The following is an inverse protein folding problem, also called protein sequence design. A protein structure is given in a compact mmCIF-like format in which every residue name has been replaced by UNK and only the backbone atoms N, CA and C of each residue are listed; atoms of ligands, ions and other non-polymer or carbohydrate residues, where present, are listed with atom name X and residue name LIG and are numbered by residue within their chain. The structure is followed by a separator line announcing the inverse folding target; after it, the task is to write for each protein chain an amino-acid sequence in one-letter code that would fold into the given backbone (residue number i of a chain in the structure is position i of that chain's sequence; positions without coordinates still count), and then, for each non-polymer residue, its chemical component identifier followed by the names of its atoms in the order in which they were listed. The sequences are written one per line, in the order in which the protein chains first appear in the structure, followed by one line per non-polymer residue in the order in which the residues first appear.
data_IF_859945916418
#
_entry.id   IF_859945916418
#
_cell.length_a   1.000
_cell.length_b   1.000
_cell.length_c   1.000
_cell.angle_alpha   90.00
_cell.angle_beta   90.00
_cell.angle_gamma   90.00
#
_symmetry.space_group_name_H-M   'P 1'
#
loop_
_entity.id
_entity.type
_entity.pdbx_description
1 polymer ?
#
# COMPACT_ATOMS: atom_id res chain seq x y z
N UNK A 1 -19.59 -4.79 33.06
CA UNK A 1 -19.31 -4.03 34.42
C UNK A 1 -18.13 -3.03 34.44
N UNK A 2 -17.76 -1.51 35.22
CA UNK A 2 -16.99 -0.90 34.70
C UNK A 2 -16.07 -1.18 35.54
N UNK A 3 -14.74 -1.22 35.02
CA UNK A 3 -13.28 -1.05 36.17
C UNK A 3 -13.12 0.21 35.55
N UNK A 4 -12.56 0.44 37.38
CA UNK A 4 -12.60 1.80 38.18
C UNK A 4 -10.65 1.78 38.18
N UNK A 5 -10.43 2.81 37.61
CA UNK A 5 -8.95 4.11 37.52
C UNK A 5 -8.71 3.81 39.27
N UNK A 6 -7.94 3.43 40.06
CA UNK A 6 -7.65 3.54 41.17
C UNK A 6 -6.77 4.89 41.51
N UNK A 7 -7.28 5.67 42.45
CA UNK A 7 -6.90 7.09 42.56
C UNK A 7 -5.32 7.29 42.76
N UNK A 8 -4.42 7.84 42.74
CA UNK A 8 -3.09 8.05 43.48
C UNK A 8 -3.63 9.08 44.35
N UNK A 9 -3.50 8.82 46.06
CA UNK A 9 -3.80 10.11 46.84
C UNK A 9 -2.41 11.14 46.45
N UNK A 10 -2.73 12.48 46.99
CA UNK A 10 -1.54 13.73 47.10
C UNK A 10 -1.78 13.61 48.34
N UNK A 11 -0.48 13.22 48.80
CA UNK A 11 -0.71 13.84 50.20
C UNK A 11 0.15 16.01 50.35
N UNK A 12 -0.84 16.52 50.90
CA UNK A 12 -0.24 17.43 50.89
C UNK A 12 1.10 18.21 51.96
N UNK A 13 1.87 18.59 51.24
CA UNK A 13 3.25 19.40 51.74
C UNK A 13 2.90 20.23 52.37
N UNK A 14 3.15 20.86 53.58
CA UNK A 14 2.84 22.09 54.27
C UNK A 14 3.71 23.38 53.84
N UNK A 15 3.26 23.82 53.27
CA UNK A 15 3.24 25.49 52.58
C UNK A 15 3.57 26.16 53.95
N UNK A 16 5.08 26.40 54.91
CA UNK A 16 4.97 27.33 55.86
C UNK A 16 5.52 28.54 55.18
N UNK A 17 4.37 29.71 55.33
CA UNK A 17 4.26 30.67 54.81
C UNK A 17 5.10 31.61 55.73
N UNK A 18 6.84 31.48 55.62
CA UNK A 18 7.51 33.01 56.47
C UNK A 18 8.07 33.84 55.37
N UNK A 19 7.19 35.12 55.64
CA UNK A 19 7.18 36.01 54.68
C UNK A 19 9.23 36.91 54.89
N UNK A 20 9.94 36.30 53.83
CA UNK A 20 11.82 36.50 53.93
C UNK A 20 12.16 36.60 51.99
N UNK A 21 11.89 37.60 51.12
CA UNK A 21 12.78 38.04 49.78
C UNK A 21 11.82 37.46 49.05
N UNK A 22 10.59 37.69 48.27
CA UNK A 22 9.61 37.52 47.81
C UNK A 22 10.16 37.09 45.90
N UNK A 23 11.36 38.06 45.37
CA UNK A 23 12.08 37.76 44.31
C UNK A 23 12.78 36.02 44.13
N UNK A 24 13.73 35.94 45.51
CA UNK A 24 14.48 34.81 45.58
C UNK A 24 13.20 33.68 45.41
N UNK A 25 12.05 33.35 45.95
CA UNK A 25 11.21 32.15 45.68
C UNK A 25 10.50 32.46 44.28
N UNK A 26 10.02 33.00 44.03
CA UNK A 26 9.31 32.93 42.34
C UNK A 26 10.81 33.02 41.41
N UNK A 27 11.67 33.06 41.50
CA UNK A 27 13.09 32.80 40.69
C UNK A 27 13.63 31.52 41.19
N UNK A 28 13.42 30.84 42.15
CA UNK A 28 13.28 29.30 42.36
C UNK A 28 12.31 28.74 41.65
N UNK A 29 10.42 29.38 42.13
CA UNK A 29 9.81 28.25 41.29
C UNK A 29 10.09 28.29 39.76
N UNK A 30 10.37 29.26 39.35
CA UNK A 30 10.68 29.55 37.84
C UNK A 30 11.92 28.48 37.59
N UNK A 31 12.75 28.28 37.81
CA UNK A 31 13.86 27.69 37.65
C UNK A 31 13.40 26.20 37.93
N UNK A 32 12.56 25.80 39.33
CA UNK A 32 12.45 24.50 39.15
C UNK A 32 11.47 23.90 37.54
N UNK A 33 10.26 24.86 37.77
CA UNK A 33 9.48 24.75 36.23
C UNK A 33 10.14 24.52 35.20
N UNK A 34 10.91 25.45 34.64
CA UNK A 34 12.38 25.11 33.53
C UNK A 34 13.01 23.78 33.65
N UNK A 35 13.40 23.12 34.57
CA UNK A 35 13.90 22.20 34.91
C UNK A 35 13.07 20.83 34.56
N UNK A 36 11.96 20.73 35.27
CA UNK A 36 10.96 19.97 35.19
C UNK A 36 10.73 19.82 34.33
N UNK A 37 10.17 21.20 32.84
CA UNK A 37 9.83 21.04 31.92
C UNK A 37 10.89 20.90 30.93
N UNK A 38 12.23 20.80 31.13
CA UNK A 38 13.53 20.39 30.28
C UNK A 38 13.71 19.05 30.34
N UNK A 39 13.03 18.24 31.90
CA UNK A 39 13.18 16.98 31.80
C UNK A 39 12.44 16.00 30.80
N UNK A 40 11.06 16.64 31.23
CA UNK A 40 10.16 15.95 30.98
C UNK A 40 9.93 16.34 28.89
N UNK A 41 10.33 17.06 28.42
CA UNK A 41 10.77 17.73 26.94
C UNK A 41 11.67 16.73 26.14
N UNK A 42 12.68 16.66 27.54
CA UNK A 42 14.02 15.77 27.01
C UNK A 42 13.25 13.87 26.71
N UNK A 43 12.50 13.37 27.99
CA UNK A 43 12.58 12.53 27.83
C UNK A 43 11.54 12.03 26.21
N UNK A 44 10.45 12.81 25.81
CA UNK A 44 9.68 12.57 25.18
C UNK A 44 10.23 12.89 23.44
N UNK A 45 11.79 13.96 23.77
CA UNK A 45 12.23 13.45 22.36
C UNK A 45 13.07 12.62 22.18
N UNK A 46 13.58 11.50 23.57
CA UNK A 46 13.96 10.43 23.26
C UNK A 46 13.44 9.74 22.52
N UNK A 47 11.69 9.76 23.17
CA UNK A 47 11.13 8.88 22.55
C UNK A 47 10.38 8.84 21.62
N UNK A 48 10.81 9.73 20.96
CA UNK A 48 10.11 10.69 19.57
C UNK A 48 11.09 9.97 18.69
N UNK A 49 12.53 10.64 18.98
CA UNK A 49 13.92 10.01 17.94
C UNK A 49 13.60 8.57 17.95
N UNK A 50 13.52 7.26 18.98
CA UNK A 50 13.46 5.78 18.69
C UNK A 50 12.56 5.37 18.02
N UNK A 51 11.00 5.86 17.82
CA UNK A 51 9.59 5.78 17.08
C UNK A 51 10.32 5.95 15.96
N UNK A 52 11.11 7.47 15.30
CA UNK A 52 11.54 7.82 14.16
C UNK A 52 11.84 6.93 13.50
N UNK A 53 13.09 6.47 14.37
CA UNK A 53 14.04 5.32 13.99
C UNK A 53 13.92 3.94 13.47
N UNK A 54 12.50 3.60 14.08
CA UNK A 54 12.14 1.86 13.94
C UNK A 54 11.05 2.72 12.31
N UNK A 55 10.61 3.88 12.51
CA UNK A 55 9.33 4.11 11.12
C UNK A 55 10.72 3.99 9.98
N UNK A 56 11.62 5.12 10.01
CA UNK A 56 12.61 5.02 8.78
C UNK A 56 13.60 3.44 8.61
N UNK A 57 13.89 2.83 9.89
CA UNK A 57 13.93 1.65 9.48
C UNK A 57 13.56 0.07 8.75
N UNK A 58 12.16 0.68 9.53
CA UNK A 58 11.06 -0.33 8.53
C UNK A 58 10.94 0.22 6.99
N UNK A 59 11.11 1.41 6.64
CA UNK A 59 11.22 2.23 5.97
C UNK A 59 12.26 2.00 5.02
N UNK A 60 13.41 1.12 5.38
CA UNK A 60 14.48 1.22 4.78
C UNK A 60 14.85 0.02 3.42
N UNK A 61 15.76 0.02 2.52
CA UNK A 61 16.11 -0.86 1.43
C UNK A 61 16.94 -2.12 2.35
N UNK A 62 17.71 -1.32 3.56
CA UNK A 62 18.89 -1.91 3.45
C UNK A 62 18.28 -3.29 5.00
N UNK A 63 17.42 -3.09 5.56
CA UNK A 63 17.24 -3.61 6.97
C UNK A 63 16.77 -4.78 6.72
N UNK A 64 17.17 -5.92 7.57
CA UNK A 64 16.72 -7.04 6.96
C UNK A 64 15.05 -7.46 7.36
N UNK A 65 14.35 -6.30 8.38
CA UNK A 65 13.08 -6.41 8.75
C UNK A 65 12.38 -5.20 8.24
N UNK A 66 12.53 -5.13 6.80
CA UNK A 66 11.63 -3.38 6.02
C UNK A 66 11.03 -4.02 5.37
N UNK A 67 10.00 -3.03 5.09
CA UNK A 67 8.50 -2.74 4.21
C UNK A 67 9.11 -3.21 2.87
N UNK A 68 10.31 -2.75 2.49
CA UNK A 68 10.82 -3.58 1.15
C UNK A 68 11.27 -5.25 1.16
N UNK A 69 11.38 -5.42 2.27
CA UNK A 69 12.18 -7.05 1.83
C UNK A 69 10.28 -7.59 2.15
N UNK A 70 9.75 -7.51 3.25
CA UNK A 70 8.14 -7.89 2.60
C UNK A 70 7.86 -7.43 1.96
N UNK A 71 7.68 -6.71 0.92
CA UNK A 71 7.51 -6.49 -0.57
C UNK A 71 8.14 -7.05 -1.68
N UNK A 72 9.09 -7.23 -1.72
CA UNK A 72 10.19 -7.41 -2.59
C UNK A 72 9.86 -9.07 -2.89
N UNK A 73 9.78 -9.93 -1.45
CA UNK A 73 9.50 -11.38 -1.98
C UNK A 73 8.34 -11.62 -3.02
N UNK A 74 6.84 -10.75 -2.58
CA UNK A 74 5.81 -11.15 -2.69
C UNK A 74 5.80 -10.54 -4.04
N UNK A 75 6.20 -9.71 -4.46
CA UNK A 75 6.17 -8.82 -5.42
C UNK A 75 6.99 -9.71 -6.84
N UNK A 76 8.44 -10.09 -6.56
CA UNK A 76 8.99 -10.44 -7.67
C UNK A 76 8.00 -11.78 -8.31
N UNK A 77 6.83 -12.50 -7.25
CA UNK A 77 6.44 -13.63 -8.00
C UNK A 77 4.47 -12.96 -8.31
N UNK A 78 4.64 -11.88 -7.97
CA UNK A 78 3.76 -11.42 -8.43
C UNK A 78 3.67 -10.73 -10.08
N UNK A 79 4.84 -10.54 -9.72
CA UNK A 79 5.99 -9.47 -11.24
C UNK A 79 5.89 -10.53 -12.05
N UNK A 80 6.48 -12.14 -11.39
CA UNK A 80 6.43 -13.13 -12.70
C UNK A 80 5.13 -13.25 -13.59
N UNK A 81 4.26 -13.64 -12.93
CA UNK A 81 2.07 -14.00 -13.08
C UNK A 81 1.98 -12.46 -14.03
N UNK A 82 2.52 -11.64 -14.25
CA UNK A 82 2.32 -10.18 -14.57
C UNK A 82 3.00 -10.00 -15.98
N UNK A 83 4.28 -10.18 -15.72
CA UNK A 83 5.00 -10.18 -16.84
C UNK A 83 4.57 -11.59 -17.86
N UNK A 84 4.26 -12.71 -17.34
CA UNK A 84 3.79 -13.66 -18.52
C UNK A 84 2.98 -13.38 -19.33
N UNK A 85 1.80 -12.15 -19.06
CA UNK A 85 0.84 -12.23 -19.68
C UNK A 85 1.11 -10.87 -20.80
N UNK A 86 2.44 -9.38 -19.84
CA UNK A 86 2.55 -8.42 -21.03
C UNK A 86 3.79 -9.23 -22.29
N UNK A 87 4.52 -10.15 -21.99
CA UNK A 87 5.25 -10.65 -22.43
C UNK A 87 4.56 -11.92 -24.10
N UNK A 88 3.41 -12.13 -23.45
CA UNK A 88 2.67 -12.78 -24.70
C UNK A 88 1.56 -12.41 -25.02
N UNK A 89 1.33 -11.51 -24.68
CA UNK A 89 -0.10 -10.92 -25.33
C UNK A 89 0.42 -9.61 -25.77
N UNK A 90 0.67 -8.43 -24.40
CA UNK A 90 1.04 -7.10 -24.90
C UNK A 90 1.61 -6.85 -25.43
N UNK A 91 3.15 -7.49 -25.72
CA UNK A 91 4.44 -7.32 -26.28
C UNK A 91 4.48 -7.81 -27.86
N UNK A 92 3.68 -8.59 -27.61
CA UNK A 92 3.04 -9.75 -28.70
C UNK A 92 2.25 -8.97 -30.11
N UNK A 93 2.49 -7.63 -30.76
CA UNK A 93 2.31 -7.17 -31.76
C UNK A 93 1.10 -8.07 -32.70
N UNK A 94 1.63 -9.29 -32.91
CA UNK A 94 0.63 -10.37 -33.72
C UNK A 94 -0.93 -10.93 -33.01
N UNK A 95 -0.43 -10.52 -31.25
CA UNK A 95 -1.59 -11.61 -31.11
C UNK A 95 -2.89 -10.51 -30.11
N UNK A 96 -1.90 -8.94 -29.95
CA UNK A 96 -2.49 -8.02 -29.37
C UNK A 96 -3.32 -7.42 -30.50
N UNK A 97 -2.87 -7.06 -31.47
CA UNK A 97 -3.88 -6.76 -32.59
C UNK A 97 -5.14 -7.91 -32.73
N UNK A 98 -5.03 -9.36 -33.20
CA UNK A 98 -5.31 -10.12 -33.41
C UNK A 98 -6.88 -9.90 -32.39
N UNK A 99 -6.52 -9.66 -30.79
CA UNK A 99 -7.38 -9.56 -29.98
C UNK A 99 -7.97 -8.05 -29.60
N UNK A 100 -7.67 -7.82 -30.82
CA UNK A 100 -8.29 -6.04 -30.36
C UNK A 100 -9.70 -6.04 -31.97
N UNK A 101 -9.38 -7.39 -32.75
CA UNK A 101 -10.11 -7.23 -33.80
C UNK A 101 -11.91 -6.96 -33.24
N UNK A 102 -12.91 -6.67 -34.00
CA UNK A 102 -14.11 -6.98 -33.63
C UNK A 102 -14.21 -8.39 -33.04
N UNK A 103 -15.11 -8.68 -32.82
CA UNK A 103 -15.82 -10.42 -32.35
C UNK A 103 -16.14 -10.76 -33.20
N UNK A 104 -16.25 -10.28 -34.40
CA UNK A 104 -16.56 -11.29 -36.11
C UNK A 104 -15.95 -11.49 -36.35
N UNK A 105 -14.53 -10.80 -36.65
CA UNK A 105 -13.33 -10.89 -37.09
C UNK A 105 -12.35 -11.94 -36.44
N UNK A 106 -13.06 -12.58 -35.31
CA UNK A 106 -12.14 -13.24 -34.23
C UNK A 106 -13.23 -14.68 -34.29
N UNK A 107 -12.31 -15.83 -34.47
CA UNK A 107 -13.19 -17.24 -34.16
C UNK A 107 -11.76 -18.00 -33.12
N UNK A 108 -12.29 -19.09 -32.39
CA UNK A 108 -11.80 -19.64 -31.38
C UNK A 108 -12.36 -21.13 -31.96
N UNK A 109 -11.24 -22.02 -31.98
CA UNK A 109 -11.49 -23.77 -32.55
C UNK A 109 -10.10 -24.20 -32.37
N UNK A 110 -9.88 -25.08 -33.20
CA UNK A 110 -8.74 -26.57 -33.48
C UNK A 110 -8.58 -26.19 -35.11
N UNK A 111 -7.57 -26.91 -35.52
CA UNK A 111 -7.47 -27.62 -36.24
C UNK A 111 -7.96 -29.07 -36.71
N UNK A 112 -8.36 -29.41 -37.64
CA UNK A 112 -8.72 -30.82 -37.57
C UNK A 112 -7.29 -31.09 -38.30
N UNK A 113 -7.04 -32.85 -38.67
CA UNK A 113 -6.01 -33.48 -39.11
C UNK A 113 -5.45 -33.34 -40.48
N UNK A 114 -6.83 -33.03 -41.28
CA UNK A 114 -6.96 -32.47 -42.66
C UNK A 114 -6.19 -31.01 -42.70
N UNK A 115 -6.03 -30.20 -41.97
CA UNK A 115 -5.59 -28.41 -41.56
C UNK A 115 -7.08 -28.15 -41.68
N UNK A 116 -8.16 -28.50 -41.62
CA UNK A 116 -9.57 -28.10 -41.40
C UNK A 116 -9.61 -26.90 -40.61
N UNK A 117 -10.33 -25.57 -40.18
CA UNK A 117 -10.87 -24.76 -39.35
C UNK A 117 -11.78 -25.20 -38.38
N UNK A 118 -12.24 -26.07 -37.45
CA UNK A 118 -13.35 -26.63 -36.05
C UNK A 118 -13.75 -25.29 -35.68
N UNK A 119 -15.17 -24.25 -35.87
CA UNK A 119 -14.88 -23.47 -35.22
C UNK A 119 -15.56 -23.55 -33.63
N UNK A 120 -15.12 -23.31 -32.48
CA UNK A 120 -16.38 -23.49 -31.48
C UNK A 120 -16.65 -22.57 -31.55
N UNK A 121 -16.68 -21.71 -31.68
CA UNK A 121 -17.54 -19.89 -31.09
C UNK A 121 -18.62 -19.80 -30.51
N UNK A 122 -19.19 -21.08 -31.01
CA UNK A 122 -20.91 -21.48 -30.32
C UNK A 122 -20.41 -21.39 -28.60
N UNK A 123 -19.87 -22.15 -28.62
CA UNK A 123 -19.49 -22.90 -27.16
C UNK A 123 -18.42 -22.04 -26.36
N UNK A 124 -17.73 -20.93 -27.04
CA UNK A 124 -16.70 -20.76 -26.33
C UNK A 124 -16.51 -19.21 -26.79
N UNK A 125 -17.79 -18.60 -27.01
CA UNK A 125 -17.81 -16.95 -27.02
C UNK A 125 -17.30 -16.58 -25.98
N UNK A 126 -17.98 -16.82 -24.94
CA UNK A 126 -17.30 -16.44 -23.62
C UNK A 126 -15.29 -16.14 -23.57
N UNK A 127 -14.72 -17.06 -24.00
CA UNK A 127 -13.47 -16.90 -24.16
C UNK A 127 -13.08 -15.42 -24.93
N UNK A 128 -13.50 -15.41 -26.17
CA UNK A 128 -13.37 -14.05 -27.08
C UNK A 128 -13.26 -12.44 -26.43
N UNK A 129 -14.72 -12.84 -25.33
CA UNK A 129 -15.08 -11.68 -24.87
C UNK A 129 -14.65 -11.40 -23.09
N UNK A 130 -14.63 -12.61 -22.75
CA UNK A 130 -13.06 -12.20 -21.57
C UNK A 130 -11.72 -11.94 -22.51
N UNK A 131 -11.18 -12.32 -23.55
CA UNK A 131 -9.50 -11.87 -24.12
C UNK A 131 -9.87 -10.81 -24.73
N UNK A 132 -10.91 -9.79 -24.84
CA UNK A 132 -11.29 -9.01 -25.92
C UNK A 132 -10.24 -7.77 -25.50
N UNK A 133 -9.63 -6.99 -26.52
CA UNK A 133 -8.60 -5.91 -26.49
C UNK A 133 -8.73 -4.99 -27.04
N UNK A 134 -10.57 -5.28 -27.36
CA UNK A 134 -10.90 -4.14 -28.37
C UNK A 134 -11.56 -2.88 -27.45
N UNK A 135 -11.29 -1.31 -27.46
CA UNK A 135 -11.41 -0.87 -26.35
C UNK A 135 -12.58 0.66 -27.24
N UNK A 136 -13.09 0.30 -27.94
CA UNK A 136 -14.47 1.12 -28.47
C UNK A 136 -15.45 1.24 -27.94
N UNK A 137 -15.39 1.96 -26.96
CA UNK A 137 -16.49 2.21 -25.98
C UNK A 137 -15.97 2.35 -24.56
N UNK A 138 -16.27 3.18 -23.99
CA UNK A 138 -16.56 3.70 -22.35
C UNK A 138 -17.35 2.31 -21.38
N UNK A 139 -16.45 1.51 -21.06
CA UNK A 139 -16.78 -0.24 -20.68
C UNK A 139 -16.37 -1.08 -21.54
N UNK A 140 -14.86 -1.90 -21.15
CA UNK A 140 -14.82 -3.00 -21.26
C UNK A 140 -13.71 -3.18 -19.88
N UNK A 141 -13.85 -2.30 -18.52
CA UNK A 141 -13.08 -2.19 -17.52
C UNK A 141 -13.06 -3.59 -16.71
N UNK A 142 -14.38 -4.40 -17.28
CA UNK A 142 -14.84 -5.38 -16.60
C UNK A 142 -14.56 -6.90 -16.93
N UNK A 143 -13.70 -7.21 -18.07
CA UNK A 143 -13.41 -8.37 -18.77
C UNK A 143 -12.24 -8.80 -18.14
N UNK A 144 -11.98 -9.97 -18.46
CA UNK A 144 -10.71 -10.67 -17.78
C UNK A 144 -9.37 -9.90 -17.75
N UNK A 145 -9.28 -9.72 -19.57
CA UNK A 145 -8.00 -9.15 -20.05
C UNK A 145 -7.58 -7.77 -19.03
N UNK A 146 -8.82 -7.13 -19.13
CA UNK A 146 -8.63 -5.64 -18.38
C UNK A 146 -7.97 -6.11 -16.90
N UNK A 147 -8.95 -6.85 -16.24
CA UNK A 147 -8.42 -7.44 -14.63
C UNK A 147 -7.10 -7.58 -14.70
N UNK A 148 -6.29 -8.33 -15.44
CA UNK A 148 -5.25 -8.89 -15.85
C UNK A 148 -4.14 -7.60 -15.68
N UNK A 149 -4.67 -6.92 -16.95
CA UNK A 149 -3.29 -5.49 -17.02
C UNK A 149 -3.88 -4.19 -16.23
N UNK A 150 -4.86 -4.36 -15.42
CA UNK A 150 -5.16 -3.52 -14.09
C UNK A 150 -3.91 -4.51 -12.82
N UNK A 151 -4.02 -5.50 -12.75
CA UNK A 151 -2.81 -6.43 -11.49
C UNK A 151 -1.66 -6.04 -12.22
N UNK A 152 -1.35 -5.63 -13.53
CA UNK A 152 -0.10 -5.09 -13.71
C UNK A 152 0.52 -4.13 -13.62
N UNK A 153 -0.21 -3.30 -13.63
CA UNK A 153 -0.75 -1.42 -13.15
C UNK A 153 -0.08 -1.80 -11.57
N UNK A 154 -1.09 -1.95 -10.69
CA UNK A 154 -0.68 -1.97 -9.49
C UNK A 154 0.69 -2.63 -9.55
N UNK A 155 1.12 -3.94 -9.33
CA UNK A 155 2.50 -4.38 -9.76
C UNK A 155 3.59 -3.46 -9.59
N UNK A 156 3.23 -2.38 -10.82
CA UNK A 156 4.23 -1.74 -10.84
C UNK A 156 4.24 -0.19 -10.06
N UNK A 157 3.31 0.23 -9.44
CA UNK A 157 2.38 1.65 -9.19
C UNK A 157 2.80 1.08 -7.42
N UNK A 158 2.90 0.08 -6.74
CA UNK A 158 3.22 -0.37 -5.07
C UNK A 158 4.95 -0.51 -5.42
N UNK A 159 5.87 -0.78 -6.34
CA UNK A 159 6.98 -0.44 -5.90
C UNK A 159 7.15 1.03 -6.05
N UNK A 160 6.79 2.09 -7.63
CA UNK A 160 6.82 2.91 -7.55
C UNK A 160 6.64 4.02 -6.27
N UNK A 161 5.63 3.99 -5.29
CA UNK A 161 4.85 4.27 -4.09
C UNK A 161 5.71 4.25 -3.16
N UNK A 162 6.23 2.62 -2.70
CA UNK A 162 7.08 2.47 -1.87
C UNK A 162 8.26 3.43 -1.84
N UNK A 163 9.17 3.00 -3.51
CA UNK A 163 10.49 3.84 -3.37
C UNK A 163 10.19 5.76 -2.80
N UNK A 164 9.15 5.88 -3.62
CA UNK A 164 8.68 7.46 -3.30
C UNK A 164 8.45 7.66 -1.47
N UNK A 165 7.72 6.55 -0.97
CA UNK A 165 7.69 6.70 0.47
C UNK A 165 9.04 6.93 1.35
N UNK A 166 9.73 5.55 0.73
CA UNK A 166 11.21 5.61 1.14
C UNK A 166 12.01 7.24 1.15
N UNK A 167 11.72 7.74 0.10
CA UNK A 167 12.68 8.91 0.03
C UNK A 167 12.19 10.20 -0.18
N UNK A 168 11.11 10.62 0.78
CA UNK A 168 10.33 11.28 0.93
C UNK A 168 9.65 11.74 2.25
N UNK A 169 9.66 10.19 3.25
CA UNK A 169 9.35 10.45 4.60
C UNK A 169 10.33 11.29 5.43
N UNK A 170 11.31 11.74 5.26
CA UNK A 170 11.96 12.56 6.06
C UNK A 170 11.43 14.06 5.60
N UNK A 171 10.79 14.18 4.74
CA UNK A 171 10.21 15.80 4.19
C UNK A 171 8.88 15.82 4.98
N UNK A 172 8.27 14.95 5.52
CA UNK A 172 6.82 14.96 6.06
C UNK A 172 7.37 15.75 6.93
N UNK A 173 5.53 16.04 7.87
CA UNK A 173 5.73 16.82 9.33
C UNK A 173 6.60 15.99 10.22
N UNK A 174 6.23 14.66 10.22
CA UNK A 174 7.15 13.51 11.22
C UNK A 174 8.47 14.10 10.77
N UNK A 175 9.54 13.59 9.49
CA UNK A 175 10.69 14.09 9.14
C UNK A 175 11.21 15.84 9.42
N UNK A 176 10.38 16.40 9.70
CA UNK A 176 10.83 17.83 9.71
C UNK A 176 10.68 18.16 11.28
N UNK A 177 9.92 17.72 12.32
CA UNK A 177 9.44 17.37 13.37
C UNK A 177 10.71 16.89 14.22
N UNK A 178 11.42 15.70 13.21
CA UNK A 178 12.49 14.81 14.06
C UNK A 178 13.54 15.97 13.65
N UNK A 179 13.88 16.29 12.28
CA UNK A 179 15.36 17.20 12.38
C UNK A 179 15.11 18.43 12.91
N UNK A 180 14.11 19.07 13.44
CA UNK A 180 14.20 20.35 14.45
C UNK A 180 14.34 19.89 15.81
N UNK A 181 14.02 18.65 16.25
CA UNK A 181 14.20 18.22 17.64
C UNK A 181 16.19 18.20 17.44
N UNK A 182 16.42 17.49 16.47
CA UNK A 182 17.86 16.30 16.86
C UNK A 182 18.66 16.97 15.45
N UNK A 183 18.68 17.60 14.48
CA UNK A 183 19.52 18.00 13.71
C UNK A 183 20.04 19.09 13.78
N UNK A 184 19.01 20.32 13.56
CA UNK A 184 18.95 21.55 13.25
C UNK A 184 20.23 22.06 14.25
N UNK A 185 21.73 22.14 13.57
CA UNK A 185 22.44 23.29 14.58
C UNK A 185 22.34 24.19 15.37
N UNK A 186 21.06 25.13 14.63
CA UNK A 186 20.91 25.94 15.12
C UNK A 186 19.75 26.38 16.38
N UNK A 187 19.25 24.90 16.36
CA UNK A 187 18.20 24.73 17.52
C UNK A 187 19.07 23.31 18.60
N UNK A 188 19.83 22.56 18.17
CA UNK A 188 19.89 21.07 18.58
C UNK A 188 21.05 21.41 19.99
N UNK A 189 21.50 22.29 20.19
CA UNK A 189 22.34 22.43 21.69
C UNK A 189 21.35 23.63 22.33
N UNK A 190 21.41 23.27 24.00
CA UNK A 190 20.91 23.76 25.23
C UNK A 190 19.48 24.00 24.90
N UNK A 191 18.89 23.51 24.07
CA UNK A 191 17.42 23.42 23.96
C UNK A 191 16.91 22.49 25.59
N UNK A 192 15.25 23.63 25.65
CA UNK A 192 14.09 24.01 24.97
C UNK A 192 14.64 25.50 24.92
N UNK A 193 15.17 25.83 25.85
CA UNK A 193 15.21 27.49 26.75
C UNK A 193 16.90 28.19 26.28
N UNK A 194 17.99 27.59 25.71
CA UNK A 194 18.92 28.16 24.90
C UNK A 194 20.35 29.35 26.08
N UNK A 195 19.97 28.97 27.23
CA UNK A 195 20.64 29.67 27.69
C UNK A 195 20.05 31.60 27.87
N UNK A 196 18.81 31.28 27.56
CA UNK A 196 18.28 32.67 27.57
C UNK A 196 17.74 33.01 26.31
N UNK A 197 18.23 32.85 25.31
CA UNK A 197 17.95 33.15 23.85
C UNK A 197 16.68 33.16 23.79
N UNK A 198 15.71 33.77 23.80
CA UNK A 198 14.44 33.67 23.66
C UNK A 198 14.06 33.59 22.58
N UNK A 199 14.48 34.14 21.68
CA UNK A 199 14.14 34.13 19.82
C UNK A 199 14.47 33.01 19.22
N UNK A 200 15.33 31.96 19.93
CA UNK A 200 15.51 30.10 19.72
C UNK A 200 14.06 30.00 20.34
N UNK A 201 14.11 30.32 21.10
CA UNK A 201 12.98 29.22 22.47
C UNK A 201 11.89 29.37 21.25
N UNK A 202 11.53 30.51 20.77
CA UNK A 202 10.36 30.69 20.25
C UNK A 202 9.95 30.62 18.83
N UNK A 203 11.62 30.41 17.81
CA UNK A 203 11.47 29.69 17.19
C UNK A 203 10.80 27.90 16.77
N UNK A 204 11.58 27.51 17.90
CA UNK A 204 11.86 26.25 18.20
C UNK A 204 10.50 25.59 18.05
N UNK A 205 9.68 26.51 19.10
CA UNK A 205 8.62 26.24 19.88
C UNK A 205 7.26 26.75 18.43
N UNK A 206 7.61 27.32 18.04
CA UNK A 206 6.52 27.56 16.66
C UNK A 206 6.80 26.30 15.59
N UNK A 207 7.46 25.64 15.17
CA UNK A 207 8.44 25.37 14.20
C UNK A 207 7.57 23.86 14.55
N UNK A 208 7.95 23.34 16.04
CA UNK A 208 7.20 21.93 16.80
C UNK A 208 5.59 21.88 16.68
N UNK A 209 4.87 23.50 16.90
CA UNK A 209 3.23 23.89 16.89
C UNK A 209 2.94 23.38 15.36
N UNK A 210 3.87 24.27 14.03
CA UNK A 210 3.35 23.88 13.02
C UNK A 210 3.41 22.71 12.30
N UNK A 211 4.66 21.92 12.52
CA UNK A 211 4.63 20.52 12.19
C UNK A 211 3.77 19.52 12.92
N UNK A 212 3.41 19.37 14.60
CA UNK A 212 2.37 18.85 14.62
C UNK A 212 0.88 19.20 14.10
N UNK A 213 0.51 20.07 13.93
CA UNK A 213 -0.88 20.31 13.09
C UNK A 213 -0.46 19.68 11.80
N UNK A 214 0.25 19.68 11.42
CA UNK A 214 0.47 19.13 10.08
C UNK A 214 0.39 17.38 9.88
N UNK A 215 0.64 16.83 11.08
CA UNK A 215 0.70 15.43 11.26
C UNK A 215 -0.75 14.54 10.63
N UNK A 216 -1.65 15.10 10.68
CA UNK A 216 -2.83 14.02 10.12
C UNK A 216 -2.66 14.35 8.95
N UNK A 217 -2.73 15.35 8.22
CA UNK A 217 -3.04 15.80 6.95
C UNK A 217 -1.66 14.69 6.08
N UNK A 218 -0.59 14.96 7.06
CA UNK A 218 0.55 13.80 6.25
C UNK A 218 0.22 12.20 6.33
N UNK A 219 -0.18 12.28 7.53
CA UNK A 219 -0.67 10.64 7.90
C UNK A 219 -1.46 10.06 6.42
N UNK A 220 -3.11 11.28 6.24
CA UNK A 220 -4.05 10.95 5.56
C UNK A 220 -3.74 10.70 4.15
N UNK A 221 -2.71 11.46 3.77
CA UNK A 221 -1.95 11.80 2.56
C UNK A 221 -0.49 10.48 1.99
N UNK A 222 -0.16 10.57 2.86
CA UNK A 222 0.66 9.57 2.70
C UNK A 222 0.70 8.24 3.09
N UNK A 223 0.20 7.72 4.13
CA UNK A 223 0.07 6.51 5.60
C UNK A 223 -1.05 6.11 4.91
N UNK A 224 -2.14 5.97 5.58
CA UNK A 224 -3.11 5.63 5.49
C UNK A 224 -4.03 6.67 5.45
N UNK A 225 -5.63 6.45 4.58
CA UNK A 225 -6.58 6.96 4.84
C UNK A 225 -7.78 6.09 4.94
N UNK A 226 -8.41 5.80 5.72
CA UNK A 226 -9.65 5.36 6.23
C UNK A 226 -10.53 5.05 5.60
N UNK A 227 -10.71 6.58 5.22
CA UNK A 227 -12.08 6.68 3.76
C UNK A 227 -12.30 5.97 2.62
N UNK A 228 -10.71 5.80 2.18
CA UNK A 228 -10.44 5.06 1.17
C UNK A 228 -10.83 3.12 1.24
N UNK A 229 -11.38 2.58 0.77
CA UNK A 229 -11.55 1.14 0.93
C UNK A 229 -11.18 0.42 -0.07
N UNK A 230 -10.71 0.96 -1.36
CA UNK A 230 -10.07 0.85 -2.73
C UNK A 230 -8.99 1.39 -3.89
N UNK A 231 -8.47 0.63 -5.04
CA UNK A 231 -8.27 2.17 -5.89
C UNK A 231 -9.53 1.96 -6.96
N UNK A 232 -9.97 3.30 -7.62
CA UNK A 232 -10.56 3.46 -8.27
C UNK A 232 -10.08 3.46 -9.92
N UNK A 233 -9.41 2.21 -10.12
CA UNK A 233 -8.90 1.83 -11.47
C UNK A 233 -9.84 2.52 -12.53
N UNK A 234 -11.34 3.28 -12.83
CA UNK A 234 -11.79 3.34 -13.63
C UNK A 234 -11.39 4.93 -14.02
N UNK A 235 -10.49 5.58 -13.10
CA UNK A 235 -9.54 6.87 -13.57
C UNK A 235 -8.23 6.99 -13.79
N UNK A 236 -7.86 5.79 -14.25
CA UNK A 236 -6.41 5.59 -14.53
C UNK A 236 -5.76 5.19 -16.22
N UNK A 237 -7.47 5.53 -16.78
CA UNK A 237 -7.55 5.74 -18.82
C UNK A 237 -7.60 4.54 -19.06
N UNK A 238 -7.32 4.26 -20.42
CA UNK A 238 -7.83 2.89 -21.07
C UNK A 238 -6.63 2.25 -21.04
N UNK A 239 -6.55 0.95 -20.91
CA UNK A 239 -5.28 -0.34 -21.53
C UNK A 239 -4.49 -0.09 -22.05
N UNK A 240 -4.37 0.67 -23.60
CA UNK A 240 -3.86 1.24 -24.33
C UNK A 240 -3.41 2.25 -24.37
N UNK A 241 -3.71 3.36 -23.51
CA UNK A 241 -3.13 4.51 -23.43
C UNK A 241 -3.30 4.91 -21.98
N UNK A 242 -2.15 4.68 -21.38
CA UNK A 242 -1.65 5.32 -19.83
C UNK A 242 -1.76 6.79 -19.65
N UNK A 243 -2.81 7.35 -20.10
CA UNK A 243 -2.78 8.42 -19.61
C UNK A 243 -2.36 9.12 -18.59
N UNK A 244 -1.13 8.64 -17.93
CA UNK A 244 -0.34 9.12 -16.07
C UNK A 244 -0.39 10.54 -15.78
N UNK A 245 -1.55 10.82 -15.98
CA UNK A 245 -1.94 12.40 -15.44
C UNK A 245 -3.30 12.16 -14.33
N UNK A 246 -3.98 11.25 -13.93
CA UNK A 246 -5.36 11.01 -13.54
C UNK A 246 -4.65 10.63 -11.97
N UNK A 247 -3.77 11.78 -11.58
CA UNK A 247 -4.46 11.67 -9.97
C UNK A 247 -4.71 10.48 -8.70
N UNK A 248 -4.10 9.13 -8.59
CA UNK A 248 -3.93 8.41 -7.84
C UNK A 248 -2.67 8.63 -6.86
N UNK A 249 -2.70 9.23 -6.26
CA UNK A 249 -1.87 9.41 -4.68
C UNK A 249 -2.19 8.82 -3.83
N UNK A 250 -2.07 7.61 -3.31
CA UNK A 250 -2.26 6.56 -2.34
C UNK A 250 -1.94 6.73 -1.52
N UNK A 251 -2.38 6.33 -0.20
CA UNK A 251 -1.85 6.60 0.93
C UNK A 251 -1.31 4.92 1.07
N UNK A 252 0.14 4.52 1.27
CA UNK A 252 1.29 3.90 1.34
C UNK A 252 -0.14 2.53 1.68
N UNK A 253 -0.53 2.39 2.92
CA UNK A 253 -1.02 1.12 3.41
C UNK A 253 -2.40 0.55 2.44
N UNK A 254 -3.16 1.99 2.18
CA UNK A 254 -4.59 1.48 1.33
C UNK A 254 -3.71 0.39 0.07
N UNK A 255 -2.66 1.47 -0.71
CA UNK A 255 -2.06 0.82 -2.02
C UNK A 255 -1.61 -1.27 -1.75
N UNK A 256 -0.97 -1.07 -0.48
CA UNK A 256 -0.59 -2.12 0.02
C UNK A 256 -1.41 -3.34 0.43
N UNK A 257 -2.71 -3.17 0.49
CA UNK A 257 -3.64 -4.02 0.97
C UNK A 257 -4.46 -4.04 -0.24
N UNK A 258 -4.70 -3.67 -0.98
CA UNK A 258 -5.20 -3.34 -2.25
C UNK A 258 -4.36 -4.50 -2.86
N UNK A 259 -3.28 -4.33 -3.33
CA UNK A 259 -2.03 -5.13 -3.74
C UNK A 259 -2.17 -6.38 -3.31
N UNK A 260 -2.09 -7.00 -2.17
CA UNK A 260 -2.21 -7.77 -1.45
C UNK A 260 -3.45 -8.44 -1.36
N UNK A 261 -4.17 -8.28 -1.96
CA UNK A 261 -5.68 -8.37 -1.97
C UNK A 261 -6.06 -9.35 -3.08
N UNK A 262 -4.90 -8.84 -4.31
CA UNK A 262 -4.87 -9.49 -5.42
C UNK A 262 -4.03 -11.11 -5.36
N UNK A 263 -3.52 -11.83 -4.88
CA UNK A 263 -2.52 -12.48 -4.56
C UNK A 263 -2.47 -13.29 -3.10
N UNK A 264 -3.00 -12.47 -2.40
CA UNK A 264 -2.75 -13.24 -1.21
C UNK A 264 -4.84 -14.11 -0.86
N UNK A 265 -4.61 -15.15 -0.14
CA UNK A 265 -5.63 -15.57 0.08
C UNK A 265 -5.91 -15.90 1.63
N UNK A 266 -7.06 -15.01 2.26
CA UNK A 266 -7.10 -14.74 3.34
C UNK A 266 -8.80 -15.93 3.27
N UNK A 267 -8.02 -16.99 4.98
CA UNK A 267 -9.03 -17.42 5.24
C UNK A 267 -9.62 -17.48 6.56
N UNK A 268 -10.71 -17.36 6.91
CA UNK A 268 -11.23 -17.90 8.57
C UNK A 268 -10.59 -19.15 9.18
N UNK A 269 -9.96 -18.37 9.89
CA UNK A 269 -9.21 -19.73 10.92
C UNK A 269 -9.92 -20.49 11.62
N UNK A 270 -11.46 -20.54 11.77
CA UNK A 270 -12.12 -21.37 12.17
C UNK A 270 -12.90 -22.19 11.55
N UNK A 271 -13.01 -21.94 10.44
CA UNK A 271 -14.29 -22.19 9.38
C UNK A 271 -13.39 -22.73 7.65
N UNK A 272 -11.88 -22.28 7.75
CA UNK A 272 -11.48 -22.33 6.72
C UNK A 272 -12.06 -21.66 5.38
N UNK A 273 -13.20 -20.79 5.38
CA UNK A 273 -13.78 -20.39 4.42
C UNK A 273 -12.98 -19.16 3.88
N UNK A 274 -13.12 -19.08 2.69
CA UNK A 274 -12.37 -17.66 1.88
C UNK A 274 -13.05 -16.42 2.55
N UNK A 275 -12.39 -15.81 3.63
CA UNK A 275 -13.32 -14.26 4.06
C UNK A 275 -12.99 -13.19 3.05
N UNK A 276 -11.48 -12.70 2.17
CA UNK A 276 -11.86 -11.83 1.14
C UNK A 276 -11.37 -12.52 -0.36
N UNK A 277 -11.92 -12.70 -1.40
CA UNK A 277 -11.86 -13.08 -2.27
C UNK A 277 -11.94 -12.37 -3.34
N UNK A 278 -12.85 -10.93 -3.37
CA UNK A 278 -13.60 -10.35 -4.53
C UNK A 278 -13.28 -10.02 -5.66
N UNK A 279 -11.68 -9.53 -5.53
CA UNK A 279 -10.29 -9.00 -6.03
C UNK A 279 -9.02 -9.83 -6.57
N UNK A 280 -9.14 -11.35 -5.88
CA UNK A 280 -8.20 -11.89 -6.32
C UNK A 280 -7.49 -12.76 -7.74
N UNK A 281 -6.78 -11.74 -8.35
CA UNK A 281 -6.36 -11.84 -9.76
C UNK A 281 -5.88 -13.01 -10.05
N UNK A 282 -4.84 -13.78 -8.72
CA UNK A 282 -4.33 -15.01 -9.20
C UNK A 282 -5.07 -16.25 -9.00
N UNK A 283 -6.27 -15.85 -8.31
CA UNK A 283 -7.09 -17.16 -8.34
C UNK A 283 -8.00 -16.99 -9.57
N UNK A 284 -8.69 -15.68 -10.09
CA UNK A 284 -9.20 -15.59 -11.04
C UNK A 284 -8.72 -15.72 -12.44
N UNK A 285 -7.46 -15.73 -12.28
CA UNK A 285 -6.75 -16.74 -13.47
C UNK A 285 -6.73 -18.03 -13.65
N UNK A 286 -6.73 -18.46 -12.02
CA UNK A 286 -7.05 -19.91 -11.92
C UNK A 286 -8.43 -20.60 -12.40
N UNK A 287 -9.43 -19.95 -11.99
CA UNK A 287 -11.01 -20.13 -12.09
C UNK A 287 -11.44 -19.81 -13.62
N UNK A 288 -10.24 -18.96 -14.16
CA UNK A 288 -10.62 -18.89 -15.76
C UNK A 288 -10.10 -20.23 -16.72
N UNK A 289 -9.24 -20.65 -16.18
CA UNK A 289 -8.20 -21.85 -16.56
C UNK A 289 -9.09 -23.05 -16.93
N UNK A 290 -9.63 -23.32 -15.27
CA UNK A 290 -10.38 -24.76 -14.90
C UNK A 290 -11.91 -24.44 -15.31
N UNK A 291 -12.46 -23.20 -15.81
CA UNK A 291 -13.65 -23.00 -16.50
C UNK A 291 -13.61 -23.13 -18.18
N UNK A 292 -11.99 -22.82 -18.56
CA UNK A 292 -11.92 -23.52 -19.97
C UNK A 292 -11.85 -24.86 -19.84
N UNK A 293 -10.68 -25.03 -19.20
CA UNK A 293 -10.33 -27.13 -19.18
C UNK A 293 -11.73 -27.76 -18.49
N UNK A 294 -12.89 -27.43 -17.96
CA UNK A 294 -14.14 -28.07 -18.19
C UNK A 294 -14.87 -27.91 -19.32
N UNK A 295 -14.83 -27.16 -19.61
CA UNK A 295 -15.91 -26.28 -21.07
C UNK A 295 -14.66 -27.11 -22.63
N UNK A 296 -14.14 -27.37 -22.26
CA UNK A 296 -12.99 -28.40 -23.63
C UNK A 296 -13.62 -29.87 -23.13
N UNK A 297 -13.77 -30.36 -22.20
CA UNK A 297 -13.61 -31.22 -21.64
C UNK A 297 -14.67 -31.94 -21.89
N UNK A 298 -16.22 -31.46 -21.21
CA UNK A 298 -17.54 -31.25 -22.17
C UNK A 298 -17.84 -31.55 -23.29
N UNK A 299 -17.07 -30.73 -23.88
CA UNK A 299 -17.41 -31.02 -26.26
C UNK A 299 -16.25 -32.00 -26.39
N UNK A 300 -16.20 -33.38 -25.38
CA UNK A 300 -15.39 -34.37 -25.97
C UNK A 300 -14.22 -33.95 -26.90
N UNK A 301 -13.19 -32.58 -26.00
CA UNK A 301 -11.87 -32.24 -26.40
C UNK A 301 -10.71 -33.04 -25.68
N UNK A 302 -10.14 -33.68 -26.39
CA UNK A 302 -9.18 -34.47 -25.59
C UNK A 302 -7.44 -34.09 -25.56
N UNK A 303 -7.09 -34.48 -27.40
CA UNK A 303 -6.14 -34.22 -27.65
C UNK A 303 -6.16 -33.01 -28.97
N UNK A 304 -7.37 -31.99 -29.17
CA UNK A 304 -7.68 -30.94 -29.61
C UNK A 304 -6.25 -30.02 -28.93
N UNK A 305 -5.64 -28.84 -29.72
CA UNK A 305 -5.44 -27.77 -28.79
C UNK A 305 -6.00 -26.61 -29.58
N UNK A 306 -6.70 -25.95 -28.51
CA UNK A 306 -7.94 -25.02 -28.93
C UNK A 306 -6.72 -23.25 -29.20
N UNK A 307 -7.24 -22.46 -30.44
CA UNK A 307 -6.78 -21.44 -31.06
C UNK A 307 -7.66 -20.67 -30.99
N UNK A 308 -6.99 -19.37 -31.04
CA UNK A 308 -7.98 -17.89 -31.50
C UNK A 308 -7.35 -17.46 -32.65
N UNK A 309 -7.86 -17.34 -34.10
CA UNK A 309 -7.46 -16.84 -35.12
C UNK A 309 -8.35 -15.86 -35.68
N UNK A 310 -7.47 -14.65 -36.29
CA UNK A 310 -8.23 -13.99 -37.42
C UNK A 310 -8.86 -14.39 -38.31
N UNK A 311 -9.93 -14.37 -38.53
CA UNK A 311 -10.93 -15.17 -39.98
C UNK A 311 -10.83 -14.13 -40.90
N UNK A 312 -9.98 -12.73 -41.06
CA UNK A 312 -9.99 -12.00 -42.31
C UNK A 312 -8.79 -12.09 -42.77
N UNK A 313 -7.35 -12.27 -41.63
CA UNK A 313 -5.90 -11.95 -41.59
C UNK A 313 -5.55 -13.66 -41.44
N UNK A 314 -5.28 -14.28 -42.87
CA UNK A 314 -4.62 -15.84 -43.04
C UNK A 314 -3.15 -15.95 -41.80
N UNK A 315 -2.78 -16.87 -41.36
CA UNK A 315 -1.77 -17.00 -40.25
C UNK A 315 -1.78 -16.22 -39.34
N UNK A 316 -2.46 -15.58 -38.90
CA UNK A 316 -2.81 -14.75 -37.48
C UNK A 316 -3.07 -16.20 -36.96
N UNK A 317 -2.44 -16.40 -35.78
CA UNK A 317 -3.23 -17.32 -35.06
C UNK A 317 -2.32 -17.59 -33.75
N UNK A 318 -3.68 -17.36 -32.50
CA UNK A 318 -3.07 -17.20 -30.80
C UNK A 318 -2.91 -18.94 -30.53
N UNK A 319 -1.52 -19.46 -29.67
CA UNK A 319 -1.81 -20.65 -29.24
C UNK A 319 -2.43 -20.57 -27.93
N UNK A 320 -3.77 -20.21 -27.87
CA UNK A 320 -4.82 -19.93 -26.61
C UNK A 320 -4.14 -20.94 -25.58
N UNK A 321 -4.43 -22.17 -26.02
CA UNK A 321 -4.67 -22.98 -24.70
C UNK A 321 -3.32 -23.63 -23.95
N UNK A 322 -2.10 -23.60 -25.14
CA UNK A 322 -0.90 -23.59 -24.55
C UNK A 322 -0.43 -22.40 -23.37
N UNK A 323 -1.21 -20.64 -24.01
CA UNK A 323 -0.68 -19.60 -23.41
C UNK A 323 -1.52 -20.29 -22.03
N UNK A 324 -2.66 -20.63 -22.38
CA UNK A 324 -2.98 -20.71 -20.84
C UNK A 324 -2.34 -22.15 -20.08
N UNK A 325 -2.13 -22.92 -20.21
CA UNK A 325 -1.57 -24.50 -19.63
C UNK A 325 0.11 -23.59 -18.99
N UNK A 326 0.55 -22.57 -19.97
CA UNK A 326 2.11 -22.40 -19.45
C UNK A 326 1.94 -21.45 -18.17
N UNK A 327 0.71 -20.45 -18.45
CA UNK A 327 0.15 -19.24 -17.66
C UNK A 327 -0.51 -19.80 -16.31
N UNK A 328 -1.06 -21.15 -16.34
CA UNK A 328 -1.49 -21.54 -14.92
C UNK A 328 -0.66 -22.43 -14.27
N UNK A 329 0.98 -22.32 -14.82
CA UNK A 329 2.27 -23.19 -14.61
C UNK A 329 2.79 -21.77 -13.71
N UNK A 330 3.12 -20.95 -14.09
CA UNK A 330 3.71 -19.70 -13.78
C UNK A 330 2.60 -19.12 -12.30
N UNK A 331 1.40 -19.46 -12.59
CA UNK A 331 0.50 -19.35 -11.34
C UNK A 331 0.81 -20.41 -10.08
N UNK A 332 1.00 -21.40 -10.67
CA UNK A 332 1.19 -22.60 -9.21
C UNK A 332 2.61 -22.72 -8.92
N UNK A 333 3.39 -21.94 -9.82
CA UNK A 333 4.46 -22.02 -9.20
C UNK A 333 5.17 -20.34 -8.15
N UNK A 334 4.38 -19.19 -8.46
CA UNK A 334 4.65 -18.22 -7.65
C UNK A 334 3.07 -17.94 -6.87
N UNK A 335 2.40 -18.67 -6.80
CA UNK A 335 1.17 -18.53 -5.59
C UNK A 335 1.18 -18.00 -4.73
N UNK A 336 0.13 -16.96 -4.06
CA UNK A 336 0.45 -16.28 -2.75
C UNK A 336 0.76 -17.49 -1.80
N UNK A 337 0.50 -16.65 -0.81
CA UNK A 337 0.78 -17.52 0.70
C UNK A 337 -1.17 -17.88 0.89
N UNK A 338 -1.71 -18.32 1.61
CA UNK A 338 -2.70 -18.73 2.07
C UNK A 338 -2.58 -18.51 3.88
N UNK A 339 -3.33 -17.36 4.04
CA UNK A 339 -2.70 -16.95 5.45
C UNK A 339 -4.56 -17.30 6.16
N UNK A 340 -4.19 -17.37 7.40
CA UNK A 340 -5.20 -18.07 8.30
C UNK A 340 -5.69 -16.77 9.48
N UNK A 341 -6.16 -15.67 9.29
CA UNK A 341 -5.90 -14.71 10.17
C UNK A 341 -7.67 -14.66 10.67
N UNK A 342 -7.32 -13.60 11.94
CA UNK A 342 -8.75 -13.10 12.70
C UNK A 342 -8.79 -11.55 12.39
N UNK A 343 -7.80 -10.99 12.26
CA UNK A 343 -7.64 -9.71 11.96
C UNK A 343 -6.85 -9.13 10.77
N UNK A 344 -7.34 -8.35 9.96
CA UNK A 344 -6.86 -7.88 8.83
C UNK A 344 -5.26 -7.10 9.14
N UNK A 345 -5.10 -6.41 10.12
CA UNK A 345 -3.61 -5.89 10.62
C UNK A 345 -2.76 -7.02 10.35
N UNK A 346 -2.01 -6.54 9.34
CA UNK A 346 -0.74 -7.57 8.64
C UNK A 346 0.55 -7.15 9.89
N UNK A 347 0.96 -7.15 9.97
CA UNK A 347 2.77 -6.93 10.64
C UNK A 347 3.42 -5.82 9.97
N UNK A 348 3.04 -5.61 8.55
CA UNK A 348 3.02 -4.54 7.95
C UNK A 348 2.63 -2.57 8.66
N UNK A 349 1.95 -3.18 9.51
CA UNK A 349 0.68 -2.21 9.68
C UNK A 349 0.95 -1.61 10.84
N UNK A 350 1.51 -2.72 11.80
CA UNK A 350 1.46 -2.54 13.12
C UNK A 350 2.89 -1.77 13.31
N UNK A 351 4.13 -2.42 12.60
CA UNK A 351 5.50 -1.67 12.64
C UNK A 351 5.32 -0.04 12.02
N UNK A 352 4.01 -0.24 10.87
CA UNK A 352 3.83 1.72 10.76
C UNK A 352 3.23 2.49 11.55
N UNK A 353 1.98 1.87 12.12
CA UNK A 353 0.82 2.53 13.36
C UNK A 353 1.82 2.79 14.32
N UNK A 354 1.85 1.62 14.45
CA UNK A 354 2.47 2.03 16.10
C UNK A 354 3.33 2.94 16.67
N UNK A 355 4.37 2.82 16.14
CA UNK A 355 5.57 4.25 15.99
C UNK A 355 4.90 5.72 15.80
N UNK A 356 3.96 5.66 14.78
CA UNK A 356 3.19 6.93 14.44
C UNK A 356 2.30 7.48 15.44
N UNK A 357 1.34 6.61 15.51
CA UNK A 357 0.97 6.77 17.00
C UNK A 357 1.35 7.08 18.04
N UNK A 358 2.29 7.22 18.59
CA UNK A 358 3.24 7.16 19.33
C UNK A 358 4.11 8.53 19.08
N UNK A 359 4.33 8.53 18.00
CA UNK A 359 5.11 10.02 17.82
C UNK A 359 4.04 11.06 17.64
N UNK A 360 2.73 10.91 17.60
CA UNK A 360 1.74 11.81 17.68
C UNK A 360 1.52 12.40 18.74
N UNK A 361 0.84 11.05 19.50
CA UNK A 361 0.99 11.29 21.18
C UNK A 361 2.05 12.17 21.87
N UNK A 362 3.27 12.13 21.15
CA UNK A 362 4.36 12.94 22.25
C UNK A 362 4.50 14.30 21.04
N UNK A 363 4.12 14.80 19.96
CA UNK A 363 3.99 16.10 19.56
C UNK A 363 2.78 16.68 20.16
N UNK A 364 1.52 15.83 20.01
CA UNK A 364 0.81 16.87 20.91
C UNK A 364 1.01 16.64 22.67
N UNK A 365 1.81 16.30 23.02
CA UNK A 365 2.08 16.26 24.67
C UNK A 365 3.40 17.65 24.57
N UNK A 366 4.01 17.70 23.59
CA UNK A 366 4.96 18.41 23.59
C UNK A 366 4.56 19.96 23.42
N UNK A 367 3.83 19.98 21.79
CA UNK A 367 2.61 21.28 21.90
C UNK A 367 1.64 21.90 23.15
N UNK A 368 1.65 21.07 23.74
CA UNK A 368 0.65 21.09 24.83
C UNK A 368 1.39 21.64 26.06
N UNK A 369 2.54 20.90 26.37
CA UNK A 369 3.30 21.39 27.44
C UNK A 369 4.01 23.03 26.66
N UNK A 370 4.17 23.31 25.77
CA UNK A 370 4.49 24.27 25.25
C UNK A 370 3.84 25.32 25.64
N UNK A 371 2.51 25.54 25.08
CA UNK A 371 1.51 26.25 25.67
C UNK A 371 1.02 27.07 26.29
N UNK A 372 0.97 25.52 27.71
CA UNK A 372 1.01 25.73 29.07
C UNK A 372 2.25 26.43 29.61
N UNK A 373 3.37 26.29 29.14
CA UNK A 373 4.36 26.88 29.70
C UNK A 373 4.75 28.45 29.05
N UNK A 374 4.41 28.41 27.86
CA UNK A 374 4.45 30.34 27.17
C UNK A 374 2.96 30.62 27.49
N UNK A 375 2.29 30.88 28.85
CA UNK A 375 1.74 31.76 29.00
C UNK A 375 1.79 31.92 30.74
#
# INVERSE_FOLDING_TARGET
MKSKWKWLTFTPVPLVLSTVSCSSSFYQLEQTLKVTFSIDFAKNVETYQHNYQQVTNFLSKDQNESAYKYLLKDWARVNEITNYWTQNISNQNKISLLLQQPFDAKDIGYYASDGTFVSLKTNLAWVLEAMDLNTNGFFSQDNFAAKIWNFGRLNREIDEVVQSALTTFERTAYGRFYRTLTIDPYLSQDWPFYHGDKEKTDILFTRLNTDAASFHTDFVAKIYDASKSGIDYSKLGNVLNPDGTYGHVHALVNLWREWTSMFVVYRDPQTGQIIINSNNKAQAITDFYQRFIAAKSALGLTSEKIVIINTQVQGQTFAFETFLDNWQTVINQNKGPELFVSNYITQFEDRLFKPLAEMNAIGATLVRSINEFGV
#
